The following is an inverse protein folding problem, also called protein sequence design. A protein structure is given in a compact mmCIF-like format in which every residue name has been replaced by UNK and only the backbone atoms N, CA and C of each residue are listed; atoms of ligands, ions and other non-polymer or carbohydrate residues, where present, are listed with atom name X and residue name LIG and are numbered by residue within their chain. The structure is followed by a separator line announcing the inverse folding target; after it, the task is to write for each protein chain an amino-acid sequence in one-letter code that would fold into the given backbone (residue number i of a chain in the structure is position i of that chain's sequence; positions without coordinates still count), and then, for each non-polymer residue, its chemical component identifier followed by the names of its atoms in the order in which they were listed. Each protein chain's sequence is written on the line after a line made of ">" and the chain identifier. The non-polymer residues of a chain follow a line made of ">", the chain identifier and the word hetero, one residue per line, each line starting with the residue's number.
data_IF_529966429071
#
_entry.id   IF_529966429071
#
_cell.length_a   1.000
_cell.length_b   1.000
_cell.length_c   1.000
_cell.angle_alpha   90.00
_cell.angle_beta   90.00
_cell.angle_gamma   90.00
#
_symmetry.space_group_name_H-M   'P 1'
#
loop_
_entity.id
_entity.type
_entity.pdbx_description
1 polymer ?
#
# COMPACT_ATOMS: atom_id res chain seq x y z
N UNK A 1 -58.55 6.03 16.87
CA UNK A 1 -56.96 4.97 17.55
C UNK A 1 -56.10 4.63 16.38
N UNK A 2 -54.59 4.90 16.90
CA UNK A 2 -53.32 3.69 16.45
C UNK A 2 -53.55 3.72 14.91
N UNK A 3 -52.74 4.98 14.33
CA UNK A 3 -51.99 4.71 12.78
C UNK A 3 -50.67 4.62 13.50
N UNK A 4 -49.98 3.15 13.65
CA UNK A 4 -48.19 2.80 13.82
C UNK A 4 -47.76 2.76 12.57
N UNK A 5 -47.19 3.74 12.40
CA UNK A 5 -46.48 4.63 11.18
C UNK A 5 -45.10 3.79 11.03
N UNK A 6 -44.62 3.62 9.70
CA UNK A 6 -43.88 2.46 9.35
C UNK A 6 -42.39 3.63 9.61
N UNK A 7 -42.07 2.90 11.09
CA UNK A 7 -40.09 3.12 11.01
C UNK A 7 -38.97 2.03 10.27
N UNK A 8 -39.53 1.52 9.64
CA UNK A 8 -38.30 0.38 9.22
C UNK A 8 -38.21 0.71 7.34
N UNK A 9 -37.63 1.48 7.11
CA UNK A 9 -36.82 1.81 5.98
C UNK A 9 -36.05 3.17 5.89
N UNK A 10 -35.09 3.47 7.20
CA UNK A 10 -34.13 4.35 6.22
C UNK A 10 -32.83 3.75 5.69
N UNK A 11 -32.94 5.09 4.18
CA UNK A 11 -31.70 4.37 3.61
C UNK A 11 -29.88 3.93 4.21
N UNK A 12 -29.22 3.17 4.11
CA UNK A 12 -28.08 3.15 5.27
C UNK A 12 -27.13 4.10 5.08
N UNK A 13 -27.31 5.41 4.18
CA UNK A 13 -27.17 6.56 4.45
C UNK A 13 -27.55 7.58 5.01
N UNK A 14 -28.91 7.43 5.75
CA UNK A 14 -29.12 7.88 6.76
C UNK A 14 -29.16 7.78 7.97
N UNK A 15 -28.73 5.95 8.03
CA UNK A 15 -27.94 5.81 9.25
C UNK A 15 -27.42 6.35 9.61
N UNK A 16 -26.28 6.37 8.75
CA UNK A 16 -24.53 6.66 8.95
C UNK A 16 -24.37 8.69 9.24
N UNK A 17 -25.62 9.24 8.82
CA UNK A 17 -26.29 10.65 9.15
C UNK A 17 -26.17 10.75 10.53
N UNK A 18 -27.11 10.52 11.16
CA UNK A 18 -28.18 10.40 12.15
C UNK A 18 -27.01 9.60 13.46
N UNK A 19 -26.24 8.14 13.20
CA UNK A 19 -24.75 8.50 13.78
C UNK A 19 -23.46 9.56 13.84
N UNK A 20 -23.55 10.00 12.89
CA UNK A 20 -22.48 11.00 13.01
C UNK A 20 -23.06 12.39 13.96
N UNK A 21 -24.25 12.67 13.58
CA UNK A 21 -25.00 13.70 14.19
C UNK A 21 -25.36 13.56 15.88
N UNK A 22 -25.76 12.23 15.97
CA UNK A 22 -25.76 11.81 18.15
C UNK A 22 -24.38 11.94 18.37
N UNK A 23 -23.16 11.40 17.75
CA UNK A 23 -21.89 11.81 18.04
C UNK A 23 -21.43 13.21 18.25
N UNK A 24 -21.96 14.13 17.69
CA UNK A 24 -21.38 15.38 17.37
C UNK A 24 -22.22 16.02 18.71
N UNK A 25 -23.44 15.93 18.71
CA UNK A 25 -24.47 15.98 19.74
C UNK A 25 -24.28 15.92 21.64
N UNK A 26 -23.02 14.52 21.16
CA UNK A 26 -23.14 14.29 22.50
C UNK A 26 -21.74 14.53 22.87
N UNK A 27 -21.09 15.38 22.03
CA UNK A 27 -19.72 16.10 22.24
C UNK A 27 -20.15 17.88 22.43
N UNK A 28 -20.99 18.32 22.21
CA UNK A 28 -21.40 19.41 22.54
C UNK A 28 -22.21 19.10 24.08
N UNK A 29 -23.03 18.19 24.41
CA UNK A 29 -23.19 18.73 25.99
C UNK A 29 -22.70 17.70 26.94
N UNK A 30 -21.27 18.48 26.61
CA UNK A 30 -19.78 18.18 27.47
C UNK A 30 -19.51 19.49 28.19
N UNK A 31 -20.17 20.57 27.54
CA UNK A 31 -19.80 21.99 27.76
C UNK A 31 -20.73 22.86 28.36
N UNK A 32 -21.18 22.46 29.77
CA UNK A 32 -21.20 23.43 31.05
C UNK A 32 -20.88 23.41 32.19
N UNK A 33 -19.74 24.02 32.62
CA UNK A 33 -18.72 23.96 33.63
C UNK A 33 -19.52 25.10 34.81
N UNK A 34 -19.50 25.30 35.93
CA UNK A 34 -17.82 25.16 36.17
C UNK A 34 -17.34 24.17 37.75
N UNK A 35 -16.20 23.96 38.40
CA UNK A 35 -15.57 25.33 39.63
C UNK A 35 -14.14 24.84 39.41
N UNK A 36 -13.63 26.04 39.82
CA UNK A 36 -12.26 26.82 39.82
C UNK A 36 -11.25 25.45 40.76
N UNK A 37 -10.13 25.70 39.99
CA UNK A 37 -8.81 26.07 40.45
C UNK A 37 -7.45 26.23 39.64
N UNK A 38 -6.67 27.21 39.94
CA UNK A 38 -5.64 28.05 39.05
C UNK A 38 -4.55 26.91 38.85
N UNK A 39 -3.51 27.03 37.99
CA UNK A 39 -2.46 27.43 37.40
C UNK A 39 -1.97 28.68 36.16
N UNK A 40 -1.57 29.31 36.18
CA UNK A 40 -0.76 29.90 34.38
C UNK A 40 -0.17 28.88 33.93
N UNK A 41 -0.04 29.29 33.06
CA UNK A 41 1.01 29.91 31.61
C UNK A 41 0.50 30.45 30.78
N UNK A 42 0.25 31.39 30.42
CA UNK A 42 0.46 31.81 29.00
C UNK A 42 1.46 32.03 27.89
N UNK A 43 0.68 31.06 26.42
CA UNK A 43 1.37 31.76 25.52
C UNK A 43 0.38 30.81 24.11
N UNK A 44 -0.57 32.05 23.77
CA UNK A 44 -0.62 32.30 22.39
C UNK A 44 0.45 32.37 21.45
N UNK A 45 1.06 31.59 20.50
CA UNK A 45 1.35 31.57 19.28
C UNK A 45 1.07 31.43 17.84
N UNK A 46 0.48 32.33 17.28
CA UNK A 46 -0.03 32.39 15.91
C UNK A 46 0.35 31.37 15.05
N UNK A 47 -0.54 31.25 14.12
CA UNK A 47 -0.11 30.01 12.37
C UNK A 47 1.54 30.25 11.82
N UNK A 48 2.13 29.19 11.89
CA UNK A 48 2.70 29.23 10.49
C UNK A 48 3.48 27.87 10.35
N UNK A 49 2.41 27.99 9.21
CA UNK A 49 2.77 26.45 8.11
C UNK A 49 4.34 26.47 8.09
N UNK A 50 4.95 25.05 8.52
CA UNK A 50 5.91 24.09 8.27
C UNK A 50 5.47 22.58 7.76
N UNK A 51 6.19 22.17 7.01
CA UNK A 51 6.04 20.22 7.07
C UNK A 51 6.11 19.80 8.70
N UNK A 52 5.22 18.49 8.70
CA UNK A 52 5.42 17.95 9.53
C UNK A 52 6.64 17.03 9.31
N UNK A 53 7.58 17.07 10.42
CA UNK A 53 9.04 16.75 10.10
C UNK A 53 8.96 15.07 10.21
N UNK A 54 9.69 14.43 9.74
CA UNK A 54 10.11 13.10 9.22
C UNK A 54 10.74 13.06 9.93
N UNK A 55 10.73 13.19 11.42
CA UNK A 55 11.78 13.11 12.61
C UNK A 55 10.63 11.95 13.52
N UNK A 56 9.51 12.03 13.29
CA UNK A 56 8.94 11.13 14.69
C UNK A 56 9.10 9.10 13.95
N UNK A 57 9.68 8.88 12.48
CA UNK A 57 10.32 7.50 11.97
C UNK A 57 11.19 7.09 12.59
N UNK A 58 12.20 7.54 13.21
CA UNK A 58 13.50 7.30 13.20
C UNK A 58 13.63 6.23 14.29
N UNK A 59 12.63 6.07 15.63
CA UNK A 59 12.81 5.31 16.00
C UNK A 59 12.02 3.83 16.12
N UNK A 60 11.40 3.80 15.00
CA UNK A 60 10.86 2.54 14.51
C UNK A 60 11.75 1.66 13.48
N UNK A 61 12.91 2.80 12.71
CA UNK A 61 13.37 2.26 11.72
C UNK A 61 14.39 1.04 12.03
N UNK A 62 14.78 0.28 12.95
CA UNK A 62 15.37 -0.79 13.09
C UNK A 62 15.13 -2.13 12.44
N UNK A 63 13.71 -2.23 11.74
CA UNK A 63 13.05 -3.11 10.92
C UNK A 63 12.53 -2.91 9.40
N UNK A 64 12.70 -1.81 8.39
CA UNK A 64 12.02 -1.64 7.43
C UNK A 64 12.82 -2.12 6.19
N UNK A 65 12.38 -3.31 5.09
CA UNK A 65 13.43 -3.65 4.18
C UNK A 65 12.82 -2.60 3.03
N UNK A 66 14.33 -2.18 2.61
CA UNK A 66 14.07 -1.51 1.23
C UNK A 66 14.41 -2.49 0.04
N UNK A 67 13.38 -2.86 -0.66
CA UNK A 67 13.90 -3.61 -2.22
C UNK A 67 13.56 -3.09 -3.53
N UNK A 68 14.69 -3.90 -4.34
CA UNK A 68 14.78 -3.04 -5.75
C UNK A 68 14.67 -3.57 -6.63
N UNK A 69 13.93 -2.84 -8.07
CA UNK A 69 14.20 -3.46 -9.39
C UNK A 69 14.42 -2.22 -10.33
N UNK A 70 15.71 -2.39 -10.71
CA UNK A 70 16.57 -1.16 -11.24
C UNK A 70 15.58 -1.74 -12.97
N UNK A 71 15.11 -0.14 -13.60
CA UNK A 71 14.45 -0.41 -14.84
C UNK A 71 14.87 -1.06 -16.09
N UNK A 72 16.18 -1.03 -15.78
CA UNK A 72 17.01 -1.57 -17.51
C UNK A 72 17.29 -3.48 -17.40
N UNK A 73 16.39 -3.40 -15.82
CA UNK A 73 16.45 -5.08 -15.79
C UNK A 73 14.59 -5.36 -16.24
N UNK A 74 14.08 -4.71 -16.34
CA UNK A 74 12.32 -4.88 -17.24
C UNK A 74 12.23 -5.36 -18.50
N UNK A 75 11.28 -5.90 -18.27
CA UNK A 75 11.32 -6.41 -20.01
C UNK A 75 9.61 -6.41 -19.87
N UNK A 76 9.02 -5.50 -20.47
CA UNK A 76 7.55 -5.49 -20.05
C UNK A 76 7.06 -5.65 -21.68
N UNK A 77 8.33 -5.76 -22.99
CA UNK A 77 7.73 -5.87 -23.90
C UNK A 77 7.05 -7.46 -24.65
N UNK A 78 7.48 -8.47 -23.68
CA UNK A 78 6.96 -9.46 -23.25
C UNK A 78 5.46 -10.27 -23.05
N UNK A 79 5.05 -8.68 -22.28
CA UNK A 79 3.49 -8.94 -22.15
C UNK A 79 2.53 -8.29 -23.38
N UNK A 80 1.21 -9.35 -23.39
CA UNK A 80 0.23 -9.37 -24.94
C UNK A 80 -0.40 -8.11 -24.50
N UNK A 81 -0.67 -7.11 -25.12
CA UNK A 81 -1.74 -6.33 -24.87
C UNK A 81 -3.37 -6.75 -25.65
N UNK A 82 -3.39 -7.85 -26.35
CA UNK A 82 -4.53 -8.07 -27.17
C UNK A 82 -5.25 -8.94 -25.85
N UNK A 83 -6.29 -8.46 -25.61
CA UNK A 83 -7.38 -9.03 -24.50
C UNK A 83 -7.10 -8.84 -22.66
N UNK A 84 -6.70 -10.19 -21.91
CA UNK A 84 -6.08 -10.08 -20.64
C UNK A 84 -5.09 -10.23 -20.30
N UNK A 85 -4.87 -8.45 -19.79
CA UNK A 85 -3.11 -8.48 -19.03
C UNK A 85 -2.95 -9.75 -18.23
N UNK A 86 -1.94 -10.49 -18.39
CA UNK A 86 -1.53 -11.83 -17.68
C UNK A 86 -0.78 -10.79 -16.48
N UNK A 87 -1.73 -10.62 -15.54
CA UNK A 87 -1.58 -9.65 -14.23
C UNK A 87 -0.62 -10.61 -13.29
N UNK A 88 -0.11 -12.14 -13.49
CA UNK A 88 0.76 -12.78 -12.33
C UNK A 88 2.10 -12.14 -13.32
N UNK A 89 2.11 -12.80 -14.54
CA UNK A 89 3.56 -11.80 -15.53
C UNK A 89 3.86 -10.60 -15.36
N UNK A 90 2.76 -9.85 -15.47
CA UNK A 90 3.35 -8.14 -14.54
C UNK A 90 3.50 -7.92 -13.34
N UNK A 91 2.78 -8.90 -12.35
CA UNK A 91 3.54 -8.54 -10.87
C UNK A 91 4.42 -9.17 -10.53
N UNK A 92 5.36 -10.47 -11.55
CA UNK A 92 6.71 -11.22 -11.65
C UNK A 92 7.72 -9.95 -12.38
N UNK A 93 6.98 -9.28 -13.21
CA UNK A 93 8.05 -8.67 -14.23
C UNK A 93 8.73 -7.37 -13.47
N UNK A 94 7.45 -6.75 -12.23
CA UNK A 94 8.06 -5.23 -11.79
C UNK A 94 7.91 -5.67 -10.71
N UNK A 95 7.49 -6.63 -9.91
CA UNK A 95 8.22 -6.96 -8.43
C UNK A 95 9.40 -6.66 -7.95
N UNK A 96 9.63 -6.31 -6.60
CA UNK A 96 11.21 -5.65 -6.11
C UNK A 96 11.82 -6.73 -5.15
N UNK A 97 13.03 -6.61 -5.59
CA UNK A 97 13.46 -8.01 -4.82
C UNK A 97 15.32 -7.06 -4.23
N UNK A 98 15.25 -8.23 -2.85
CA UNK A 98 16.25 -7.99 -1.97
C UNK A 98 17.84 -7.34 -2.45
N UNK A 99 18.96 -7.23 -2.03
CA UNK A 99 19.76 -6.96 -2.26
C UNK A 99 20.61 -8.17 -1.87
N UNK A 100 21.09 -9.23 -2.35
CA UNK A 100 21.69 -10.26 -1.74
C UNK A 100 22.38 -10.24 -0.47
N UNK A 101 23.25 -9.10 -0.30
CA UNK A 101 24.58 -8.81 0.74
C UNK A 101 23.52 -8.02 1.78
N UNK A 102 22.32 -7.53 1.80
CA UNK A 102 21.81 -6.93 2.56
C UNK A 102 20.79 -7.85 3.39
N UNK A 103 20.22 -8.91 2.31
CA UNK A 103 19.52 -9.95 3.20
C UNK A 103 20.23 -11.27 3.92
N UNK A 104 21.57 -11.12 3.16
CA UNK A 104 22.45 -11.85 4.23
C UNK A 104 22.69 -11.64 5.56
N UNK A 105 23.48 -9.79 5.90
CA UNK A 105 23.87 -9.28 6.63
C UNK A 105 22.37 -8.98 7.81
N UNK A 106 20.83 -9.19 7.31
CA UNK A 106 19.70 -8.95 7.70
C UNK A 106 19.50 -10.83 8.50
N UNK A 107 20.31 -11.54 8.07
CA UNK A 107 19.80 -12.81 8.68
C UNK A 107 18.18 -13.56 8.22
N UNK A 108 17.78 -12.79 7.14
CA UNK A 108 16.90 -13.42 6.89
C UNK A 108 16.40 -14.47 6.18
N UNK A 109 16.57 -15.47 6.95
CA UNK A 109 15.81 -17.05 6.53
C UNK A 109 14.63 -17.25 6.52
N UNK A 110 13.51 -16.52 6.47
CA UNK A 110 12.04 -16.67 6.41
C UNK A 110 12.09 -17.27 5.60
N UNK A 111 11.15 -18.47 5.60
CA UNK A 111 10.79 -19.01 4.22
C UNK A 111 10.16 -18.61 2.88
N UNK A 112 9.53 -17.48 3.48
CA UNK A 112 8.71 -16.41 2.35
C UNK A 112 9.53 -15.71 1.85
N UNK A 113 10.90 -15.33 2.29
CA UNK A 113 11.45 -14.80 1.63
C UNK A 113 12.67 -15.06 0.24
N UNK A 114 11.96 -16.38 0.31
CA UNK A 114 12.70 -17.24 -0.93
C UNK A 114 12.29 -17.39 -2.05
N UNK A 115 10.54 -16.44 -1.53
CA UNK A 115 9.88 -16.62 -2.92
C UNK A 115 10.41 -15.56 -3.94
N UNK A 116 11.12 -14.21 -3.01
CA UNK A 116 12.10 -13.33 -3.38
C UNK A 116 13.28 -13.36 -4.73
N UNK A 117 13.79 -14.49 -4.04
CA UNK A 117 15.22 -15.55 -4.80
C UNK A 117 15.42 -15.03 -5.92
N UNK A 118 14.31 -15.24 -6.82
CA UNK A 118 14.45 -14.93 -8.19
C UNK A 118 14.79 -13.37 -8.79
N UNK A 119 14.33 -12.40 -7.74
CA UNK A 119 13.91 -11.25 -8.15
C UNK A 119 15.36 -10.85 -7.04
N UNK A 120 16.59 -11.49 -6.33
CA UNK A 120 17.04 -10.73 -5.72
C UNK A 120 18.62 -10.15 -6.98
N UNK A 121 18.87 -9.34 -6.20
CA UNK A 121 20.13 -8.20 -7.29
C UNK A 121 21.16 -8.41 -6.14
N UNK A 122 22.65 -8.94 -7.09
CA UNK A 122 23.67 -8.95 -6.21
C UNK A 122 24.46 -7.81 -6.15
N UNK A 123 24.37 -6.94 -6.67
CA UNK A 123 24.46 -5.06 -6.03
C UNK A 123 23.40 -4.27 -5.99
N UNK A 124 23.63 -3.51 -4.51
CA UNK A 124 23.28 -2.07 -4.48
C UNK A 124 22.37 -1.55 -5.93
N UNK A 125 21.50 -1.00 -6.77
CA UNK A 125 21.45 -0.18 -7.73
C UNK A 125 22.30 1.07 -7.71
N UNK A 126 23.46 1.26 -8.65
CA UNK A 126 23.30 2.20 -9.12
C UNK A 126 22.52 3.60 -8.64
N UNK A 127 22.75 5.09 -8.93
CA UNK A 127 21.79 5.76 -8.76
C UNK A 127 20.66 6.22 -10.18
N UNK A 128 21.17 5.02 -11.33
CA UNK A 128 20.01 4.56 -12.11
C UNK A 128 18.37 4.38 -11.43
N UNK A 129 17.65 4.93 -12.82
CA UNK A 129 16.17 4.89 -12.45
C UNK A 129 15.50 3.42 -11.95
N UNK A 130 14.92 3.27 -10.45
CA UNK A 130 14.64 1.87 -10.11
C UNK A 130 13.48 2.02 -9.47
N UNK A 131 12.67 1.15 -9.45
CA UNK A 131 11.13 0.94 -8.95
C UNK A 131 12.03 0.95 -7.86
N UNK A 132 11.03 1.20 -6.45
CA UNK A 132 11.11 0.90 -4.78
C UNK A 132 10.17 0.79 -4.25
N UNK A 133 9.86 -0.12 -3.41
CA UNK A 133 9.21 -0.29 -2.14
C UNK A 133 10.21 -0.33 -0.85
N UNK A 134 9.33 -0.22 0.15
CA UNK A 134 10.20 -0.13 1.36
C UNK A 134 8.41 -1.08 2.31
N UNK A 135 9.21 -1.99 2.89
CA UNK A 135 8.84 -3.19 3.38
C UNK A 135 8.43 -3.01 5.17
N UNK A 136 7.42 -2.42 5.48
CA UNK A 136 7.02 -1.84 6.81
C UNK A 136 7.16 -3.40 7.48
N UNK A 137 7.55 -2.73 9.18
CA UNK A 137 7.36 -3.80 10.06
C UNK A 137 5.85 -5.12 10.31
N UNK A 138 4.80 -3.81 9.70
CA UNK A 138 3.57 -4.86 9.45
C UNK A 138 3.87 -5.40 8.67
N UNK A 139 4.39 -5.02 7.14
CA UNK A 139 3.89 -5.89 6.40
C UNK A 139 4.73 -7.02 6.33
N UNK A 140 5.75 -7.12 6.87
CA UNK A 140 6.59 -8.37 7.29
C UNK A 140 6.07 -9.20 8.54
N UNK A 141 5.68 -8.77 9.50
CA UNK A 141 4.51 -9.41 10.76
C UNK A 141 3.09 -9.94 9.59
N UNK A 142 2.69 -9.16 8.93
CA UNK A 142 1.29 -9.75 8.00
C UNK A 142 2.27 -11.05 7.55
N UNK A 143 2.96 -10.78 6.79
CA UNK A 143 3.38 -12.06 5.35
C UNK A 143 4.11 -13.32 6.59
N UNK A 144 4.02 -12.78 7.52
CA UNK A 144 5.10 -14.14 8.89
C UNK A 144 3.36 -14.59 9.16
N UNK A 145 2.85 -14.29 9.47
CA UNK A 145 1.42 -14.76 9.83
C UNK A 145 0.70 -15.35 8.98
N UNK A 146 0.92 -15.26 7.89
CA UNK A 146 -0.35 -15.78 6.47
C UNK A 146 0.97 -17.22 6.73
N UNK A 147 1.96 -17.28 6.63
CA UNK A 147 3.25 -17.84 6.37
C UNK A 147 3.01 -19.35 7.42
N UNK A 148 3.09 -18.97 8.77
CA UNK A 148 2.72 -19.38 10.09
C UNK A 148 1.12 -20.54 9.71
N UNK A 149 0.48 -20.05 8.58
CA UNK A 149 -1.21 -20.68 8.45
C UNK A 149 -1.04 -21.39 7.13
N UNK A 150 -0.63 -20.52 6.11
CA UNK A 150 -0.27 -21.38 4.85
C UNK A 150 0.64 -20.78 3.77
N UNK A 151 1.80 -21.47 3.73
CA UNK A 151 3.00 -21.32 3.05
C UNK A 151 2.94 -20.48 1.68
N UNK A 152 1.98 -20.71 0.79
CA UNK A 152 1.56 -20.51 -0.30
C UNK A 152 0.93 -18.75 -0.33
N UNK A 153 -0.02 -18.60 0.82
CA UNK A 153 -0.57 -17.64 0.82
C UNK A 153 0.28 -16.70 1.10
N UNK A 154 1.47 -16.79 2.04
CA UNK A 154 2.70 -15.94 2.80
C UNK A 154 3.47 -15.55 1.16
N UNK A 155 3.74 -16.68 0.03
CA UNK A 155 4.41 -15.90 -0.94
C UNK A 155 3.66 -15.24 -1.75
N UNK A 156 2.11 -15.25 -1.76
CA UNK A 156 1.61 -14.28 -3.06
C UNK A 156 1.77 -12.99 -2.12
N UNK A 157 1.39 -12.78 -0.37
CA UNK A 157 1.07 -11.56 -0.12
C UNK A 157 2.61 -10.95 0.19
N UNK A 158 4.13 -11.70 0.16
CA UNK A 158 5.35 -11.72 0.06
C UNK A 158 5.55 -10.79 -1.39
N UNK A 159 5.03 -11.30 -2.52
CA UNK A 159 5.04 -10.75 -4.06
C UNK A 159 4.51 -9.72 -4.03
N UNK A 160 3.02 -9.71 -3.09
CA UNK A 160 2.15 -8.52 -3.21
C UNK A 160 2.38 -6.97 -2.63
N UNK A 161 3.01 -7.43 -1.51
CA UNK A 161 3.78 -6.43 -1.06
C UNK A 161 5.24 -6.10 -1.57
N UNK A 162 5.97 -7.00 -2.29
CA UNK A 162 7.13 -6.78 -2.89
C UNK A 162 6.54 -5.41 -4.18
N UNK A 163 5.43 -5.17 -4.63
CA UNK A 163 5.28 -4.52 -5.81
C UNK A 163 5.88 -2.74 -5.33
N UNK A 164 6.10 -2.34 -6.32
CA UNK A 164 6.99 -0.98 -6.29
C UNK A 164 5.54 -0.03 -5.98
N UNK A 165 6.23 0.89 -4.96
CA UNK A 165 5.24 2.33 -4.68
C UNK A 165 6.06 3.85 -5.47
N UNK A 166 7.29 3.35 -5.75
CA UNK A 166 7.99 5.01 -6.21
C UNK A 166 9.19 4.48 -7.38
N UNK A 167 9.79 5.23 -7.99
CA UNK A 167 10.47 5.32 -8.51
C UNK A 167 12.14 6.17 -8.41
N UNK A 168 12.69 6.00 -7.91
CA UNK A 168 14.05 6.72 -7.54
C UNK A 168 14.50 7.13 -9.05
N UNK A 169 15.67 8.39 -9.00
CA UNK A 169 16.24 8.30 -10.28
C UNK A 169 15.52 8.55 -11.29
N UNK A 170 14.31 9.10 -11.73
CA UNK A 170 13.53 9.58 -12.74
C UNK A 170 13.41 11.05 -12.12
N UNK A 171 13.08 11.78 -13.22
CA UNK A 171 12.87 12.78 -13.41
C UNK A 171 11.62 13.12 -12.70
N UNK A 172 10.75 14.28 -12.00
CA UNK A 172 9.92 14.67 -11.29
C UNK A 172 8.17 14.19 -12.21
N UNK A 173 8.46 14.76 -13.43
CA UNK A 173 7.04 14.37 -14.05
C UNK A 173 6.62 12.97 -14.21
N UNK A 174 7.87 12.36 -14.66
CA UNK A 174 7.64 10.68 -14.68
C UNK A 174 7.16 9.65 -13.24
N UNK A 175 8.16 10.45 -12.34
CA UNK A 175 8.08 9.42 -11.21
C UNK A 175 6.40 10.40 -10.69
N UNK A 176 5.81 11.79 -10.65
CA UNK A 176 4.57 11.84 -10.14
C UNK A 176 3.57 10.99 -11.29
N UNK A 177 3.84 11.10 -12.34
CA UNK A 177 2.48 10.02 -13.25
C UNK A 177 2.81 9.23 -12.44
N UNK A 178 3.74 8.01 -12.54
CA UNK A 178 3.58 6.96 -12.17
C UNK A 178 3.01 6.64 -10.83
N UNK A 179 3.52 7.47 -9.65
CA UNK A 179 3.32 6.86 -8.19
C UNK A 179 1.42 6.92 -8.02
N UNK A 180 0.71 6.99 -8.52
CA UNK A 180 -0.99 7.08 -8.31
C UNK A 180 -1.29 5.21 -9.28
N UNK A 181 -0.59 5.20 -10.40
CA UNK A 181 -0.75 3.89 -10.81
C UNK A 181 0.24 2.82 -10.20
N UNK A 182 0.78 2.73 -9.27
CA UNK A 182 2.22 2.17 -9.16
C UNK A 182 1.02 1.74 -7.65
N UNK A 183 0.78 3.08 -6.87
CA UNK A 183 -0.09 2.72 -5.43
C UNK A 183 -1.26 1.87 -6.03
N UNK A 184 -1.90 2.26 -7.16
CA UNK A 184 -3.55 1.32 -7.22
C UNK A 184 -3.20 -0.07 -7.53
N UNK A 185 -2.54 0.19 -8.41
CA UNK A 185 -1.56 -1.81 -8.81
C UNK A 185 -1.67 -2.40 -7.50
N UNK A 186 -0.70 -2.02 -7.00
CA UNK A 186 -0.28 -2.51 -5.57
C UNK A 186 -1.33 -2.84 -4.52
N UNK A 187 -2.11 -1.67 -4.23
CA UNK A 187 -3.51 -2.22 -3.68
C UNK A 187 -4.39 -3.21 -4.32
N UNK A 188 -4.78 -3.43 -5.42
CA UNK A 188 -5.45 -4.09 -5.72
C UNK A 188 -4.70 -5.59 -5.63
N UNK A 189 -3.75 -5.84 -5.54
CA UNK A 189 -2.79 -7.14 -6.10
C UNK A 189 -2.61 -7.65 -4.15
N UNK A 190 -2.51 -6.52 -3.28
CA UNK A 190 -2.31 -6.48 -1.90
C UNK A 190 -3.79 -7.27 -1.65
N UNK A 191 -4.88 -6.45 -1.89
CA UNK A 191 -6.17 -6.63 -1.71
C UNK A 191 -6.90 -8.45 -2.28
N UNK A 192 -6.71 -8.85 -3.29
CA UNK A 192 -6.87 -10.13 -3.76
C UNK A 192 -5.75 -11.16 -2.96
N UNK A 193 -4.50 -10.95 -2.59
CA UNK A 193 -3.72 -11.81 -1.94
C UNK A 193 -4.36 -11.87 -0.57
N UNK A 194 -5.17 -10.59 0.47
CA UNK A 194 -5.26 -11.05 1.69
C UNK A 194 -7.05 -11.90 1.30
N UNK A 195 -8.03 -11.43 0.63
CA UNK A 195 -8.70 -11.97 0.24
C UNK A 195 -8.67 -13.50 0.02
N UNK A 196 -7.66 -13.89 -0.42
CA UNK A 196 -7.61 -15.65 -0.54
C UNK A 196 -6.94 -16.03 0.02
N UNK A 197 -6.01 -15.49 0.98
CA UNK A 197 -5.37 -15.98 2.58
C UNK A 197 -6.72 -16.10 3.65
N UNK A 198 -7.57 -15.44 3.43
CA UNK A 198 -8.95 -15.37 4.23
C UNK A 198 -10.11 -15.93 3.51
N UNK A 199 -9.71 -16.76 2.85
CA UNK A 199 -10.60 -17.69 2.13
C UNK A 199 -11.81 -17.19 1.12
N UNK A 200 -11.88 -16.11 1.41
CA UNK A 200 -13.26 -15.03 0.56
C UNK A 200 -12.63 -15.41 -1.46
N UNK A 201 -14.00 -15.15 -1.69
CA UNK A 201 -13.77 -15.46 -3.44
C UNK A 201 -13.49 -14.18 -3.91
N UNK A 202 -13.13 -13.91 -5.14
CA UNK A 202 -12.56 -12.69 -5.65
C UNK A 202 -13.80 -11.99 -6.39
N UNK A 203 -13.96 -11.02 -6.04
CA UNK A 203 -15.72 -10.56 -6.48
C UNK A 203 -15.10 -9.73 -8.27
N UNK A 204 -16.14 -10.11 -8.69
CA UNK A 204 -16.01 -9.30 -10.20
C UNK A 204 -15.33 -7.89 -10.56
N UNK A 205 -15.59 -7.13 -9.57
CA UNK A 205 -15.38 -5.73 -9.33
C UNK A 205 -14.04 -5.54 -8.91
N UNK A 206 -13.71 -6.32 -8.24
CA UNK A 206 -12.19 -6.08 -7.78
C UNK A 206 -11.07 -6.42 -8.92
N UNK A 207 -11.61 -7.95 -9.71
CA UNK A 207 -11.13 -8.33 -10.71
C UNK A 207 -11.13 -6.64 -11.74
N UNK A 208 -12.02 -6.54 -11.90
CA UNK A 208 -12.55 -5.19 -12.71
C UNK A 208 -11.29 -4.02 -12.41
N UNK A 209 -11.64 -3.79 -11.24
CA UNK A 209 -10.73 -2.51 -10.76
C UNK A 209 -8.97 -3.20 -10.96
N UNK A 210 -8.56 -4.45 -10.59
CA UNK A 210 -6.97 -5.23 -10.73
C UNK A 210 -6.95 -4.79 -12.37
N UNK A 211 -7.74 -5.18 -12.84
CA UNK A 211 -7.37 -5.29 -14.31
C UNK A 211 -7.16 -3.85 -14.78
N UNK A 212 -8.24 -2.12 -14.66
CA UNK A 212 -8.05 -1.61 -15.04
C UNK A 212 -6.61 -0.70 -14.55
N UNK A 213 -5.88 -1.29 -13.51
CA UNK A 213 -5.26 -0.85 -12.86
C UNK A 213 -3.74 -1.01 -13.41
N UNK A 214 -3.70 -2.40 -13.74
CA UNK A 214 -3.03 -3.18 -14.33
C UNK A 214 -2.95 -2.37 -16.01
N UNK A 215 -3.56 -2.27 -16.48
CA UNK A 215 -3.63 -1.85 -17.57
C UNK A 215 -3.18 -0.26 -17.85
N UNK A 216 -3.05 0.86 -16.78
CA UNK A 216 -2.53 1.40 -16.70
C UNK A 216 -1.40 1.73 -16.03
N UNK A 217 -0.82 0.75 -14.70
CA UNK A 217 0.48 0.68 -15.04
C UNK A 217 1.44 0.41 -16.02
N UNK A 218 0.77 -0.97 -16.72
CA UNK A 218 1.53 -1.23 -17.89
C UNK A 218 1.70 0.23 -19.04
N UNK A 219 0.94 0.37 -19.61
CA UNK A 219 1.32 2.04 -20.45
C UNK A 219 1.74 2.64 -19.70
N UNK A 220 1.65 3.17 -18.51
CA UNK A 220 2.63 4.55 -17.98
C UNK A 220 4.13 3.66 -17.77
N UNK A 221 4.67 2.41 -17.45
CA UNK A 221 5.86 1.64 -17.68
C UNK A 221 6.58 1.84 -19.05
N UNK A 222 5.87 1.74 -19.91
CA UNK A 222 6.45 1.19 -21.46
C UNK A 222 6.48 2.96 -22.09
N UNK A 223 5.74 4.00 -21.64
CA UNK A 223 5.57 5.10 -21.81
C UNK A 223 7.04 5.59 -20.88
N UNK A 224 7.55 5.36 -20.23
CA UNK A 224 8.66 5.58 -19.57
C UNK A 224 10.28 4.91 -19.68
N UNK A 225 9.91 3.19 -20.02
CA UNK A 225 10.80 2.87 -20.76
C UNK A 225 11.38 2.98 -22.55
N UNK A 226 10.24 4.21 -23.19
CA UNK A 226 9.77 4.59 -24.55
C UNK A 226 9.23 3.25 -25.19
N UNK A 227 8.89 2.08 -24.81
CA UNK A 227 8.10 1.14 -25.27
C UNK A 227 7.44 1.42 -26.03
N UNK A 228 6.60 1.61 -27.43
CA UNK A 228 5.64 1.92 -27.91
C UNK A 228 5.65 0.91 -28.73
#
# INVERSE_FOLDING_TARGET
>A
MSLKGDESRLPADMLLLNERRRRLEARASVSSAPDFEDVDDDRIVDDDVAPRSLETSAKNASHAITLYRPLGLLNLGALAWSGKIDEQALTLAIACGPIAAQALAMGLDAPWYRTLRPLWLTALPTPETSLVVELTHDDLEAIALAGAVNMSAAAELALAAALPLAILGADSPARSAAKPVLGAYRNAVLVHAWRRFLGGTTEADIDREGHAAAVALLSTLRALLGES
#
